data_IF_407380798407
#
_entry.id   IF_407380798407
#
_cell.length_a   1.000
_cell.length_b   1.000
_cell.length_c   1.000
_cell.angle_alpha   90.00
_cell.angle_beta   90.00
_cell.angle_gamma   90.00
#
_symmetry.space_group_name_H-M   'P 1'
#
loop_
_entity.id
_entity.type
_entity.pdbx_description
1 polymer ?
#
# COMPACT_ATOMS: atom_id res chain seq x y z
N UNK A 1 -84.46 -1.73 17.33
CA UNK A 1 -85.49 -2.76 18.04
C UNK A 1 -84.62 -4.05 18.01
N UNK A 2 -83.73 -4.48 18.85
CA UNK A 2 -83.51 -6.01 19.38
C UNK A 2 -82.29 -6.49 18.76
N UNK A 3 -81.46 -7.35 19.01
CA UNK A 3 -80.63 -8.07 19.14
C UNK A 3 -81.34 -9.11 18.55
N UNK A 4 -80.67 -10.36 17.83
CA UNK A 4 -79.39 -11.34 17.97
C UNK A 4 -78.67 -12.37 17.37
N UNK A 5 -77.90 -12.59 18.47
CA UNK A 5 -76.41 -13.68 17.95
C UNK A 5 -76.71 -14.97 17.43
N UNK A 6 -75.92 -15.35 16.21
CA UNK A 6 -75.05 -16.80 16.37
C UNK A 6 -74.03 -16.58 15.62
N UNK A 7 -73.38 -17.47 16.44
CA UNK A 7 -71.75 -17.76 16.21
C UNK A 7 -71.73 -19.10 15.56
N UNK A 8 -70.28 -19.01 14.15
CA UNK A 8 -70.47 -19.57 13.25
C UNK A 8 -68.52 -19.34 13.32
N UNK A 9 -68.03 -20.62 13.54
CA UNK A 9 -66.48 -20.76 13.82
C UNK A 9 -65.88 -21.31 11.86
N UNK A 10 -65.41 -20.36 11.45
CA UNK A 10 -64.40 -20.60 10.22
C UNK A 10 -62.87 -20.30 10.45
N UNK A 11 -62.46 -21.20 11.12
CA UNK A 11 -60.39 -20.66 11.59
C UNK A 11 -60.15 -20.47 9.92
N UNK A 12 -59.64 -19.50 9.35
CA UNK A 12 -58.46 -19.43 8.33
C UNK A 12 -57.68 -19.05 8.49
N UNK A 13 -56.74 -19.93 7.89
CA UNK A 13 -55.17 -20.40 7.69
C UNK A 13 -54.21 -19.30 7.26
N UNK A 14 -53.64 -17.71 7.31
CA UNK A 14 -53.24 -17.11 6.93
C UNK A 14 -51.45 -17.59 6.55
N UNK A 15 -51.13 -17.97 5.49
CA UNK A 15 -49.92 -18.40 5.54
C UNK A 15 -48.69 -17.06 5.75
N UNK A 16 -48.02 -17.34 6.56
CA UNK A 16 -46.86 -16.45 6.87
C UNK A 16 -45.86 -16.60 5.94
N UNK A 17 -45.58 -15.73 4.52
CA UNK A 17 -44.18 -15.99 4.02
C UNK A 17 -42.99 -15.53 4.58
N UNK A 18 -42.41 -16.32 5.65
CA UNK A 18 -41.39 -16.20 5.69
C UNK A 18 -40.12 -16.61 4.54
N UNK A 19 -39.84 -15.30 4.46
CA UNK A 19 -38.56 -15.12 3.32
C UNK A 19 -37.30 -15.46 3.93
N UNK A 20 -36.80 -16.79 3.55
CA UNK A 20 -35.37 -17.05 4.57
C UNK A 20 -34.47 -16.24 3.85
N UNK A 21 -33.94 -15.66 4.82
CA UNK A 21 -32.91 -14.39 4.48
C UNK A 21 -31.55 -15.80 4.84
N UNK A 22 -30.85 -15.94 3.32
CA UNK A 22 -29.94 -17.48 3.56
C UNK A 22 -29.09 -16.33 4.03
N UNK A 23 -27.79 -16.33 4.87
CA UNK A 23 -26.77 -15.87 5.25
C UNK A 23 -25.43 -16.12 3.85
N UNK A 24 -25.71 -15.13 3.27
CA UNK A 24 -23.90 -14.59 2.43
C UNK A 24 -22.81 -15.19 3.33
N UNK A 25 -22.56 -16.28 3.21
CA UNK A 25 -20.99 -16.73 3.77
C UNK A 25 -20.08 -15.45 3.57
N UNK A 26 -19.85 -14.21 4.07
CA UNK A 26 -19.06 -13.48 3.95
C UNK A 26 -17.80 -14.24 3.95
N UNK A 27 -16.89 -14.80 2.88
CA UNK A 27 -15.38 -14.85 2.48
C UNK A 27 -14.42 -14.56 3.17
N UNK A 28 -14.42 -14.96 4.82
CA UNK A 28 -13.17 -14.15 5.23
C UNK A 28 -12.26 -14.18 5.00
N UNK A 29 -11.56 -13.37 4.40
CA UNK A 29 -10.01 -13.13 3.86
C UNK A 29 -9.61 -13.35 5.66
N UNK A 30 -8.97 -14.58 5.74
CA UNK A 30 -8.39 -15.04 6.72
C UNK A 30 -6.96 -14.02 7.02
N UNK A 31 -7.06 -12.96 7.48
CA UNK A 31 -5.65 -12.45 7.20
C UNK A 31 -4.71 -12.75 8.32
N UNK A 32 -4.08 -13.93 8.28
CA UNK A 32 -3.28 -14.21 9.39
C UNK A 32 -2.26 -13.30 9.34
N UNK A 33 -2.73 -12.59 10.33
CA UNK A 33 -1.24 -11.44 10.93
C UNK A 33 -1.57 -12.32 12.84
N UNK A 34 -0.58 -13.35 12.93
CA UNK A 34 0.04 -13.44 13.82
C UNK A 34 1.21 -14.00 13.45
N UNK A 35 2.25 -13.03 13.21
CA UNK A 35 3.52 -13.50 13.16
C UNK A 35 4.37 -13.28 14.29
N UNK A 36 4.52 -13.54 14.89
CA UNK A 36 5.66 -13.32 16.61
C UNK A 36 6.78 -12.83 15.55
N UNK A 37 7.55 -11.44 15.87
CA UNK A 37 7.94 -11.12 16.00
C UNK A 37 9.85 -11.59 15.99
N UNK A 38 9.64 -12.65 16.86
CA UNK A 38 11.06 -13.60 17.10
C UNK A 38 11.56 -13.82 16.01
N UNK A 39 12.73 -13.52 15.69
CA UNK A 39 13.87 -13.92 14.43
C UNK A 39 13.11 -13.46 13.16
N UNK A 40 12.26 -12.46 12.87
CA UNK A 40 12.31 -12.44 11.48
C UNK A 40 13.55 -10.84 11.57
N UNK A 41 14.07 -10.64 10.20
CA UNK A 41 14.65 -9.66 9.71
C UNK A 41 14.62 -8.09 9.67
N UNK A 42 14.98 -7.08 10.59
CA UNK A 42 14.90 -5.84 11.01
C UNK A 42 14.37 -5.20 9.77
N UNK A 43 14.88 -5.39 8.30
CA UNK A 43 14.18 -4.61 7.32
C UNK A 43 12.94 -5.22 6.99
N UNK A 44 12.54 -6.72 6.96
CA UNK A 44 11.04 -7.06 6.64
C UNK A 44 10.06 -6.07 7.80
N UNK A 45 11.14 -6.51 9.03
CA UNK A 45 9.78 -5.89 9.87
C UNK A 45 9.46 -4.33 9.85
N UNK A 46 10.40 -3.41 9.28
CA UNK A 46 10.42 -2.33 8.58
C UNK A 46 9.16 -2.54 7.58
N UNK A 47 9.50 -2.87 6.89
CA UNK A 47 8.51 -3.24 5.59
C UNK A 47 6.88 -3.82 6.08
N UNK A 48 6.88 -4.22 7.41
CA UNK A 48 6.00 -4.60 7.82
C UNK A 48 5.07 -3.39 8.29
N UNK A 49 5.79 -2.38 9.21
CA UNK A 49 5.51 -1.34 9.60
C UNK A 49 4.79 -0.15 8.53
N UNK A 50 5.29 -0.22 7.09
CA UNK A 50 4.71 0.70 6.38
C UNK A 50 3.76 0.27 5.67
N UNK A 51 3.27 -1.55 5.32
CA UNK A 51 2.43 -1.81 4.78
C UNK A 51 0.79 -1.47 6.09
N UNK A 52 1.62 -1.62 7.46
CA UNK A 52 0.73 -1.23 8.87
C UNK A 52 0.02 0.09 8.27
N UNK A 53 1.25 0.65 8.10
CA UNK A 53 0.54 2.68 8.32
C UNK A 53 -0.51 2.70 7.17
N UNK A 54 0.06 1.89 5.58
CA UNK A 54 -0.37 2.48 4.33
C UNK A 54 -2.14 1.96 4.07
N UNK A 55 -2.36 0.94 5.02
CA UNK A 55 -3.56 0.33 5.61
C UNK A 55 -4.36 1.04 6.62
N UNK A 56 -3.94 2.25 7.07
CA UNK A 56 -4.52 3.33 8.08
C UNK A 56 -5.08 4.30 7.18
N UNK A 57 -4.62 4.21 6.26
CA UNK A 57 -4.89 5.37 4.95
C UNK A 57 -6.56 6.14 4.73
N UNK A 58 -6.70 7.43 4.92
CA UNK A 58 -7.81 7.49 4.92
C UNK A 58 -8.72 7.57 3.54
N UNK A 59 -9.88 7.49 2.75
CA UNK A 59 -10.05 7.04 1.64
C UNK A 59 -10.15 8.44 0.62
N UNK A 60 -9.11 8.22 -0.03
CA UNK A 60 -8.81 8.99 -1.46
C UNK A 60 -10.07 9.91 -1.60
N UNK A 61 -9.74 10.72 -2.54
CA UNK A 61 -11.04 11.49 -3.33
C UNK A 61 -10.70 11.85 -4.77
N UNK A 62 -9.41 11.70 -5.14
CA UNK A 62 -8.57 11.51 -6.36
C UNK A 62 -7.49 10.65 -6.48
N UNK A 63 -6.87 10.40 -8.16
CA UNK A 63 -5.92 9.77 -7.90
C UNK A 63 -4.70 10.32 -7.73
N UNK A 64 -4.31 11.38 -7.57
CA UNK A 64 -3.58 12.24 -7.58
C UNK A 64 -3.64 12.62 -5.57
N UNK A 65 -4.55 12.38 -5.15
CA UNK A 65 -4.76 12.57 -3.27
C UNK A 65 -4.30 10.97 -3.22
N UNK A 66 -4.92 9.92 -3.79
CA UNK A 66 -4.34 8.66 -3.46
C UNK A 66 -2.82 8.35 -3.53
N UNK A 67 -2.52 8.78 -4.83
CA UNK A 67 -0.92 8.76 -5.22
C UNK A 67 0.24 9.12 -4.07
N UNK A 68 -0.10 10.52 -4.19
CA UNK A 68 0.51 10.96 -2.61
C UNK A 68 0.40 10.57 -1.00
N UNK A 69 -0.83 10.34 -1.16
CA UNK A 69 -1.42 9.40 0.73
C UNK A 69 -0.72 8.18 0.29
N UNK A 70 -0.27 7.48 -0.73
CA UNK A 70 0.42 5.89 -0.25
C UNK A 70 2.00 6.14 -0.62
N UNK A 71 2.47 7.24 -1.19
CA UNK A 71 3.95 7.34 -1.71
C UNK A 71 4.11 8.29 -0.09
N UNK A 72 3.34 8.66 0.65
CA UNK A 72 4.19 9.29 1.58
C UNK A 72 4.52 7.85 3.13
N UNK A 73 4.02 7.16 3.36
CA UNK A 73 4.68 6.06 3.97
C UNK A 73 5.11 5.01 3.05
N UNK A 74 5.08 4.98 2.40
CA UNK A 74 6.03 4.13 1.35
C UNK A 74 7.20 4.39 0.89
N UNK A 75 7.64 5.82 1.59
CA UNK A 75 9.25 6.76 1.14
C UNK A 75 9.60 6.63 2.49
N UNK A 76 8.43 6.48 3.89
CA UNK A 76 8.88 6.45 5.47
C UNK A 76 9.58 5.03 5.54
N UNK A 77 8.82 3.95 4.65
CA UNK A 77 9.86 2.79 4.78
C UNK A 77 10.96 2.67 4.27
N UNK A 78 11.57 3.09 3.40
CA UNK A 78 12.80 3.33 2.47
C UNK A 78 13.74 4.29 3.42
N UNK A 79 13.10 5.48 3.97
CA UNK A 79 13.82 6.22 4.93
C UNK A 79 14.55 5.34 5.97
N UNK A 80 13.53 4.67 6.73
CA UNK A 80 13.27 3.79 7.93
C UNK A 80 14.68 2.86 7.45
N UNK A 81 14.17 1.82 6.37
CA UNK A 81 15.55 1.28 5.81
C UNK A 81 16.61 1.52 5.72
N UNK A 82 16.74 2.85 5.05
CA UNK A 82 17.91 3.63 5.22
C UNK A 82 18.91 3.94 6.08
N UNK A 83 18.14 4.26 7.26
CA UNK A 83 18.60 4.72 8.37
C UNK A 83 19.32 3.23 9.13
N UNK A 84 18.60 2.22 9.26
CA UNK A 84 18.82 0.96 9.63
C UNK A 84 20.32 0.45 8.67
N UNK A 85 20.60 1.01 7.55
CA UNK A 85 21.88 0.44 6.98
C UNK A 85 22.45 1.38 6.98
N UNK A 86 22.45 2.52 6.94
CA UNK A 86 23.68 3.37 7.33
C UNK A 86 24.28 3.25 9.07
N UNK A 87 23.29 2.84 10.26
CA UNK A 87 23.80 2.52 11.03
C UNK A 87 24.80 1.22 10.98
N UNK A 88 24.38 0.44 10.71
CA UNK A 88 24.75 -1.02 11.10
C UNK A 88 25.26 -1.96 9.47
N UNK A 89 25.00 -1.51 8.06
CA UNK A 89 26.21 -1.44 7.35
C UNK A 89 27.71 -1.77 7.30
N UNK A 90 27.89 -2.68 6.38
CA UNK A 90 29.68 -2.47 5.98
C UNK A 90 30.23 -1.92 5.47
N UNK A 91 29.13 -2.38 4.06
CA UNK A 91 29.62 -1.51 2.64
C UNK A 91 29.74 -0.53 1.99
N UNK A 92 30.56 0.42 2.36
CA UNK A 92 31.10 1.19 1.93
C UNK A 92 29.64 2.10 0.60
N UNK A 93 29.54 1.84 -0.28
CA UNK A 93 28.40 1.95 -1.60
C UNK A 93 27.10 2.30 -1.48
N UNK A 94 26.72 1.09 -0.79
CA UNK A 94 25.42 0.91 0.06
C UNK A 94 25.67 1.71 1.51
N UNK A 95 26.17 2.25 2.46
CA UNK A 95 25.68 3.48 2.83
C UNK A 95 25.92 4.18 2.48
N UNK A 96 26.71 4.61 1.15
CA UNK A 96 26.37 6.05 0.57
C UNK A 96 24.93 6.41 -0.25
N UNK A 97 24.34 4.89 -0.87
CA UNK A 97 23.07 5.14 -1.50
C UNK A 97 22.02 5.26 -0.41
N UNK A 98 22.30 4.29 0.84
CA UNK A 98 21.00 4.77 1.91
C UNK A 98 21.45 6.34 2.27
N UNK A 99 22.21 6.79 1.98
CA UNK A 99 22.82 8.46 2.61
C UNK A 99 21.66 9.28 1.50
N UNK A 100 21.57 9.03 0.20
CA UNK A 100 21.19 9.54 -0.70
C UNK A 100 19.70 9.21 -0.39
N UNK A 101 19.63 7.74 -0.57
CA UNK A 101 18.05 7.80 -0.19
C UNK A 101 17.10 8.10 0.96
N UNK A 102 18.06 8.56 2.33
CA UNK A 102 17.65 9.29 3.07
C UNK A 102 17.47 10.48 3.35
N UNK A 103 18.33 11.43 2.32
CA UNK A 103 18.26 12.67 1.69
C UNK A 103 17.11 13.19 0.85
N UNK A 104 17.14 12.35 -0.28
CA UNK A 104 16.12 12.42 -1.47
C UNK A 104 14.24 12.00 -0.77
N UNK A 105 14.08 11.21 -0.46
CA UNK A 105 12.83 10.78 0.17
C UNK A 105 12.46 11.43 1.33
N UNK A 106 13.23 11.98 2.15
CA UNK A 106 12.92 12.95 3.40
C UNK A 106 12.56 14.53 2.52
N UNK A 107 12.92 14.86 1.61
CA UNK A 107 12.53 15.89 0.36
C UNK A 107 11.55 15.20 -0.26
N UNK A 108 11.08 14.42 -0.94
CA UNK A 108 9.79 14.41 -1.78
C UNK A 108 8.69 14.17 -0.57
N UNK A 109 8.49 13.62 0.72
CA UNK A 109 7.80 13.24 2.03
C UNK A 109 7.55 14.73 2.17
N UNK A 110 8.42 15.81 2.53
CA UNK A 110 7.76 17.18 2.86
C UNK A 110 7.28 17.89 1.69
N UNK A 111 7.58 17.17 0.41
CA UNK A 111 6.70 18.25 -0.59
C UNK A 111 5.52 17.25 -0.61
N UNK A 112 5.52 16.22 -1.31
CA UNK A 112 3.88 15.71 -1.15
C UNK A 112 3.24 15.57 0.30
N UNK A 113 3.71 16.14 0.92
CA UNK A 113 2.63 16.91 2.45
C UNK A 113 2.75 18.41 2.36
N UNK A 114 3.25 18.76 1.61
CA UNK A 114 3.15 20.43 1.07
C UNK A 114 1.61 20.40 -0.26
N UNK A 115 1.94 19.36 -1.00
CA UNK A 115 1.37 18.94 -1.88
C UNK A 115 -0.61 18.18 -1.81
N UNK A 116 -0.22 17.64 -0.65
CA UNK A 116 -1.24 17.01 0.04
C UNK A 116 -2.83 17.90 0.36
N UNK A 117 -1.99 19.28 0.98
CA UNK A 117 -2.76 20.31 1.51
C UNK A 117 -3.33 20.91 0.51
N UNK A 118 -2.54 20.96 -0.59
CA UNK A 118 -3.42 21.72 -1.95
C UNK A 118 -4.33 21.29 -3.24
N UNK A 119 -3.79 19.69 -2.88
CA UNK A 119 -5.05 19.08 -3.43
C UNK A 119 -6.58 18.93 -3.31
N UNK A 120 -7.35 19.46 -4.29
CA UNK A 120 -8.35 19.97 -3.84
C UNK A 120 -9.55 18.55 -3.88
N UNK A 121 -10.37 18.19 -3.00
CA UNK A 121 -11.55 17.41 -3.30
C UNK A 121 -12.23 17.62 -4.38
N UNK A 122 -12.05 16.65 -5.27
CA UNK A 122 -13.21 16.33 -6.35
C UNK A 122 -14.20 15.24 -6.00
N UNK A 123 -15.42 16.02 -6.99
CA UNK A 123 -16.85 15.68 -6.47
C UNK A 123 -16.60 14.14 -7.76
N UNK A 124 -15.37 14.10 -8.66
CA UNK A 124 -15.42 13.11 -10.05
C UNK A 124 -15.47 11.61 -9.28
N UNK A 125 -15.86 10.90 -9.68
CA UNK A 125 -15.42 9.24 -9.61
C UNK A 125 -14.05 8.95 -9.75
N UNK A 126 -13.87 7.86 -8.91
CA UNK A 126 -12.59 7.62 -9.24
C UNK A 126 -12.27 6.94 -10.51
N UNK A 127 -11.58 6.65 -11.21
CA UNK A 127 -11.31 6.45 -12.57
C UNK A 127 -11.70 4.59 -12.31
N UNK A 128 -12.51 3.54 -13.43
CA UNK A 128 -12.41 2.55 -13.52
C UNK A 128 -11.01 2.23 -13.75
N UNK A 129 -10.54 1.02 -12.81
CA UNK A 129 -9.58 -0.38 -12.41
C UNK A 129 -8.14 0.52 -11.96
N UNK A 130 -8.43 2.30 -11.81
CA UNK A 130 -7.00 2.53 -11.05
C UNK A 130 -6.57 2.29 -9.48
N UNK A 131 -7.66 2.13 -9.12
CA UNK A 131 -7.47 1.28 -7.50
C UNK A 131 -7.05 -0.59 -7.77
N UNK A 132 -7.34 -0.71 -8.79
CA UNK A 132 -7.16 -2.37 -8.83
C UNK A 132 -5.86 -2.58 -9.39
N UNK A 133 -5.18 -1.43 -9.81
CA UNK A 133 -3.74 -1.05 -10.34
C UNK A 133 -3.18 -1.24 -9.30
N UNK A 134 -3.01 0.10 -8.32
CA UNK A 134 -2.36 0.53 -7.40
C UNK A 134 -2.11 -0.88 -6.53
N UNK A 135 -3.52 -2.00 -5.95
CA UNK A 135 -3.28 -2.68 -5.20
C UNK A 135 -2.51 -3.94 -5.86
N UNK A 136 -2.41 -4.47 -7.29
CA UNK A 136 -1.76 -4.64 -7.68
C UNK A 136 -0.52 -4.89 -7.76
N UNK A 137 0.42 -3.37 -7.86
CA UNK A 137 1.50 -3.03 -7.72
C UNK A 137 2.37 -3.49 -6.47
N UNK A 138 1.13 -3.20 -5.27
CA UNK A 138 1.35 -3.61 -3.72
C UNK A 138 1.70 -4.88 -3.69
N UNK A 139 0.36 -5.65 -4.21
CA UNK A 139 0.98 -6.98 -3.83
C UNK A 139 2.10 -8.01 -4.95
N UNK A 140 2.25 -7.18 -6.22
CA UNK A 140 3.73 -7.43 -6.86
C UNK A 140 4.99 -7.46 -5.92
N UNK A 141 4.51 -6.04 -5.06
CA UNK A 141 6.02 -5.77 -4.30
C UNK A 141 5.91 -7.15 -3.27
N UNK A 142 4.89 -7.26 -2.82
CA UNK A 142 4.35 -8.10 -1.42
C UNK A 142 5.10 -10.11 -2.00
N UNK A 143 4.59 -9.93 -3.27
CA UNK A 143 4.98 -11.30 -3.35
C UNK A 143 6.29 -11.50 -3.79
N UNK A 144 6.98 -10.68 -4.58
CA UNK A 144 8.73 -10.32 -4.72
C UNK A 144 9.58 -10.03 -3.72
N UNK A 145 8.99 -9.85 -2.44
CA UNK A 145 9.83 -9.62 -1.16
C UNK A 145 10.64 -10.75 -0.78
N UNK A 146 11.93 -10.70 -0.78
CA UNK A 146 12.66 -11.90 -0.08
C UNK A 146 12.69 -12.38 0.97
N UNK A 147 12.45 -13.94 1.32
CA UNK A 147 12.00 -14.33 2.39
C UNK A 147 13.27 -14.34 3.90
N UNK A 148 12.85 -14.81 5.02
CA UNK A 148 13.90 -14.56 5.80
C UNK A 148 15.12 -15.18 5.41
N UNK A 149 15.26 -16.49 5.14
CA UNK A 149 16.14 -16.78 5.09
C UNK A 149 17.41 -16.89 4.00
N UNK A 150 16.80 -15.87 2.87
CA UNK A 150 17.02 -15.09 1.87
C UNK A 150 18.19 -14.56 1.98
N UNK A 151 17.91 -13.60 3.34
CA UNK A 151 18.76 -12.37 4.09
C UNK A 151 20.06 -12.95 4.59
N UNK A 152 21.00 -12.60 4.74
CA UNK A 152 22.67 -13.07 4.77
C UNK A 152 22.66 -12.33 5.59
N UNK A 153 23.63 -11.03 4.78
CA UNK A 153 23.92 -9.69 5.64
C UNK A 153 22.95 -8.31 5.38
N UNK A 154 23.68 -8.14 6.02
CA UNK A 154 22.77 -6.23 6.51
C UNK A 154 22.81 -5.72 5.38
N UNK A 155 24.00 -5.11 4.74
CA UNK A 155 24.21 -4.79 3.06
C UNK A 155 23.39 -5.48 2.16
N UNK A 156 23.65 -6.73 1.72
CA UNK A 156 22.12 -7.83 1.39
C UNK A 156 21.36 -7.40 1.41
N UNK A 157 20.64 -7.63 2.62
CA UNK A 157 19.25 -7.45 3.09
C UNK A 157 18.90 -6.26 2.51
N UNK A 158 19.83 -5.47 2.84
CA UNK A 158 19.26 -3.65 2.26
C UNK A 158 18.70 -3.94 0.84
N UNK A 159 19.89 -4.08 0.05
CA UNK A 159 19.21 -4.25 -1.60
C UNK A 159 18.71 -5.08 -1.33
N UNK A 160 18.27 -6.21 -1.19
CA UNK A 160 17.41 -7.58 -1.88
C UNK A 160 16.17 -7.32 -1.42
N UNK A 161 15.82 -6.30 0.29
CA UNK A 161 14.18 -5.94 0.22
C UNK A 161 13.78 -4.85 -0.36
N UNK A 162 15.28 -3.49 -0.70
CA UNK A 162 14.62 -1.88 -1.25
C UNK A 162 14.73 -2.45 -2.83
N UNK A 163 15.17 -3.49 -3.38
CA UNK A 163 14.94 -3.48 -5.04
C UNK A 163 13.20 -3.80 -5.47
N UNK A 164 12.56 -4.77 -4.57
CA UNK A 164 10.94 -4.88 -4.97
C UNK A 164 10.28 -3.76 -4.31
N UNK A 165 11.03 -2.91 -3.43
CA UNK A 165 10.22 -1.65 -3.03
C UNK A 165 10.45 -0.64 -3.93
N UNK A 166 11.43 -0.25 -4.71
CA UNK A 166 11.73 0.48 -5.31
C UNK A 166 11.17 0.87 -6.64
N UNK A 167 11.15 -0.96 -7.27
CA UNK A 167 10.15 -1.17 -8.60
C UNK A 167 8.62 -1.47 -8.17
N UNK A 168 8.30 -1.26 -6.66
CA UNK A 168 6.82 -0.92 -6.28
C UNK A 168 6.39 0.68 -6.57
N UNK A 169 7.29 1.47 -6.46
CA UNK A 169 6.90 2.80 -6.37
C UNK A 169 7.46 3.58 -7.93
N UNK A 170 8.16 3.08 -8.55
CA UNK A 170 8.69 3.35 -10.10
C UNK A 170 6.96 3.16 -10.70
N UNK A 171 6.37 1.69 -10.34
CA UNK A 171 5.19 1.18 -10.72
C UNK A 171 4.18 1.82 -10.67
N UNK A 172 4.04 2.32 -9.19
CA UNK A 172 2.72 3.38 -8.89
C UNK A 172 3.05 4.14 -9.61
N UNK A 173 4.06 5.20 -9.82
CA UNK A 173 4.76 6.48 -10.77
C UNK A 173 4.11 5.87 -11.85
N UNK A 174 3.99 5.05 -12.45
CA UNK A 174 3.73 4.28 -13.85
C UNK A 174 2.12 4.18 -14.04
N UNK A 175 1.45 4.11 -12.58
CA UNK A 175 0.06 4.04 -13.27
C UNK A 175 -0.47 5.61 -12.84
N UNK A 176 -0.18 6.55 -11.79
CA UNK A 176 -0.67 8.06 -12.21
C UNK A 176 -0.23 8.65 -12.89
N UNK A 177 0.83 8.06 -13.98
CA UNK A 177 0.92 8.75 -15.00
C UNK A 177 -0.22 8.12 -16.42
N UNK A 178 -0.52 7.15 -16.37
CA UNK A 178 -2.01 6.98 -16.90
C UNK A 178 -3.26 7.82 -16.60
N UNK A 179 -3.08 8.27 -15.24
CA UNK A 179 -4.69 8.60 -14.77
C UNK A 179 -4.85 10.12 -13.99
N UNK A 180 -3.79 10.86 -14.25
CA UNK A 180 -3.75 11.87 -13.99
C UNK A 180 -2.81 13.12 -14.90
N UNK A 181 -3.66 14.31 -15.05
CA UNK A 181 -3.45 14.84 -15.99
C UNK A 181 -3.05 16.20 -15.33
N UNK A 182 -2.65 16.07 -14.12
CA UNK A 182 -2.02 17.30 -13.26
C UNK A 182 -0.13 17.47 -13.19
N UNK A 183 0.17 18.09 -14.26
CA UNK A 183 1.12 18.43 -14.19
C UNK A 183 2.30 18.43 -13.28
N UNK A 184 1.94 18.66 -11.50
CA UNK A 184 2.87 18.71 -10.94
C UNK A 184 3.11 17.49 -10.21
N UNK A 185 2.00 16.59 -10.24
CA UNK A 185 1.76 15.25 -9.92
C UNK A 185 2.36 14.46 -10.66
N UNK A 186 2.54 14.53 -12.50
CA UNK A 186 2.60 13.85 -13.49
C UNK A 186 4.24 13.97 -13.59
N UNK A 187 4.83 15.43 -12.97
CA UNK A 187 6.04 16.11 -13.14
C UNK A 187 6.80 15.33 -12.09
N UNK A 188 6.08 15.11 -10.73
CA UNK A 188 6.87 14.43 -9.60
C UNK A 188 7.36 12.74 -10.07
N UNK A 189 6.01 11.89 -10.29
CA UNK A 189 6.33 10.59 -11.06
C UNK A 189 7.15 10.09 -12.38
N UNK A 190 7.35 11.30 -13.48
CA UNK A 190 8.45 10.94 -13.84
C UNK A 190 9.84 11.38 -13.24
N UNK A 191 10.54 11.94 -12.31
CA UNK A 191 11.71 12.44 -11.66
C UNK A 191 11.47 11.35 -11.27
N UNK A 192 10.56 10.74 -10.14
CA UNK A 192 10.60 9.33 -8.90
C UNK A 192 11.13 8.49 -10.11
N UNK A 193 10.37 7.73 -10.88
CA UNK A 193 10.64 7.09 -12.29
C UNK A 193 12.18 6.84 -12.30
N UNK A 194 12.78 8.25 -12.68
CA UNK A 194 14.08 8.34 -13.31
C UNK A 194 15.10 8.00 -12.14
N UNK A 195 15.24 8.83 -10.68
CA UNK A 195 15.99 8.56 -9.48
C UNK A 195 15.62 6.95 -9.01
N UNK A 196 14.29 6.05 -8.70
CA UNK A 196 14.51 5.01 -8.37
C UNK A 196 15.21 3.94 -9.49
N UNK A 197 15.10 4.30 -10.67
CA UNK A 197 15.59 3.05 -11.51
C UNK A 197 17.15 2.88 -11.55
N UNK A 198 17.77 4.12 -11.29
CA UNK A 198 18.87 4.11 -11.06
C UNK A 198 19.49 3.73 -9.46
N UNK A 199 18.78 3.88 -8.83
CA UNK A 199 19.16 2.98 -7.06
C UNK A 199 18.52 1.41 -7.19
N UNK A 200 17.22 1.08 -8.12
CA UNK A 200 17.37 -0.26 -8.31
C UNK A 200 18.70 -0.69 -8.68
N UNK A 201 19.38 0.28 -9.99
CA UNK A 201 20.24 -0.43 -10.83
C UNK A 201 21.33 -0.91 -9.77
N UNK A 202 21.98 0.22 -9.63
CA UNK A 202 22.96 0.30 -8.30
C UNK A 202 22.68 -1.27 -7.41
N UNK A 203 21.51 -1.22 -6.67
CA UNK A 203 21.37 -2.24 -5.70
C UNK A 203 21.67 -3.71 -6.36
N UNK A 204 20.79 -3.77 -7.06
CA UNK A 204 21.30 -5.04 -8.05
C UNK A 204 22.39 -5.20 -8.95
N UNK A 205 23.29 -4.22 -9.13
CA UNK A 205 24.55 -4.94 -9.46
C UNK A 205 25.38 -5.33 -8.49
N UNK A 206 25.04 -4.44 -7.03
CA UNK A 206 25.49 -5.40 -6.12
C UNK A 206 25.11 -6.93 -5.39
N UNK A 207 23.90 -7.18 -6.11
CA UNK A 207 23.27 -8.47 -5.36
C UNK A 207 23.94 -9.61 -6.24
N UNK A 208 24.01 -9.08 -7.64
CA UNK A 208 24.53 -9.93 -8.47
C UNK A 208 26.68 -10.21 -8.47
N UNK A 209 27.49 -9.21 -7.98
CA UNK A 209 28.74 -10.40 -7.51
C UNK A 209 28.95 -10.78 -6.24
#
# INVERSE_FOLDING_TARGET
MKNKIFNTFKIMLVLALLTAIRPVKAQSMQMHHQHSSAGKNMLLTLMDSMMVQMSKLPKATSPESDFIQQMIPHHEGAVAMAKYEIQHGKDFNMIQLARSILTEQTSEIQQMNLWLKQISATDKEMPSGYQQSMNQSMQTMMNTMPSNEQLTDIDHAFAAVMVPHHQAAVDMAKIILKYSGDQLITGFAKQLISLQQVEIEQMSLFLNK
#
